data_IF_551299257996
#
_entry.id   IF_551299257996
#
_cell.length_a   1.000
_cell.length_b   1.000
_cell.length_c   1.000
_cell.angle_alpha   90.00
_cell.angle_beta   90.00
_cell.angle_gamma   90.00
#
_symmetry.space_group_name_H-M   'P 1'
#
loop_
_entity.id
_entity.type
_entity.pdbx_description
1 polymer ?
#
# COMPACT_ATOMS: atom_id res chain seq x y z
N UNK A 1 -7.00 26.25 -5.19
CA UNK A 1 -6.38 25.62 -4.05
C UNK A 1 -5.37 25.06 -4.56
N UNK A 2 -3.93 25.57 -4.08
CA UNK A 2 -2.57 25.34 -5.61
C UNK A 2 -2.29 24.56 -4.10
N UNK A 3 -1.47 23.05 -4.45
CA UNK A 3 -1.29 21.80 -3.83
C UNK A 3 0.07 22.03 -3.72
N UNK A 4 1.25 21.72 -3.09
CA UNK A 4 2.59 21.26 -3.00
C UNK A 4 2.14 19.62 -2.59
N UNK A 5 2.40 18.55 -3.46
CA UNK A 5 2.47 17.59 -3.23
C UNK A 5 4.18 16.72 -2.58
N UNK A 6 4.08 16.45 -1.75
CA UNK A 6 5.40 15.56 -0.90
C UNK A 6 5.44 13.77 -0.53
N UNK A 7 6.36 13.08 -1.29
CA UNK A 7 6.27 12.00 -0.69
C UNK A 7 7.98 11.94 -0.44
N UNK A 8 7.89 10.74 0.44
CA UNK A 8 9.62 10.48 0.91
C UNK A 8 10.91 10.16 -0.06
N UNK A 9 10.18 9.67 -0.79
CA UNK A 9 11.21 9.15 -1.89
C UNK A 9 11.33 9.91 -3.19
N UNK A 10 12.29 10.90 -4.03
CA UNK A 10 12.56 11.38 -5.04
C UNK A 10 12.55 10.34 -5.77
N UNK A 11 11.49 10.10 -6.78
CA UNK A 11 11.69 9.02 -7.55
C UNK A 11 11.60 9.91 -8.88
N UNK A 12 12.66 9.70 -9.79
CA UNK A 12 12.36 10.42 -11.02
C UNK A 12 12.25 9.15 -11.60
N UNK A 13 10.86 9.18 -11.40
CA UNK A 13 9.92 8.56 -12.94
C UNK A 13 9.51 9.01 -13.84
N UNK A 14 9.97 8.85 -15.29
CA UNK A 14 9.68 9.92 -16.19
C UNK A 14 8.02 9.24 -16.35
N UNK A 15 7.36 10.98 -16.25
CA UNK A 15 6.14 10.61 -15.70
C UNK A 15 5.04 9.70 -16.89
N UNK A 16 5.55 10.21 -18.21
CA UNK A 16 4.67 9.25 -18.84
C UNK A 16 4.44 7.67 -18.95
N UNK A 17 5.33 7.23 -17.86
CA UNK A 17 4.92 5.82 -18.03
C UNK A 17 4.28 5.39 -15.95
N UNK A 18 3.53 5.90 -15.84
CA UNK A 18 3.03 6.17 -14.65
C UNK A 18 1.79 6.57 -14.17
N UNK A 19 1.21 7.54 -15.53
CA UNK A 19 -0.26 8.03 -15.16
C UNK A 19 -1.28 6.99 -14.99
N UNK A 20 -0.82 6.01 -16.23
CA UNK A 20 -1.75 4.62 -16.53
C UNK A 20 -1.96 3.49 -15.28
N UNK A 21 -0.96 3.23 -14.51
CA UNK A 21 -0.61 2.40 -13.64
C UNK A 21 -0.98 2.39 -12.29
N UNK A 22 -1.30 3.90 -11.80
CA UNK A 22 -0.58 3.62 -10.29
C UNK A 22 -1.41 4.65 -9.52
N UNK A 23 -1.58 4.03 -8.93
CA UNK A 23 -2.65 4.40 -7.37
C UNK A 23 -1.34 4.86 -6.61
N UNK A 24 -0.03 3.91 -6.78
CA UNK A 24 1.10 4.08 -6.02
C UNK A 24 1.71 6.08 -5.55
N UNK A 25 0.64 6.70 -6.00
CA UNK A 25 1.23 8.11 -5.61
C UNK A 25 0.11 9.06 -5.02
N UNK A 26 -0.37 7.78 -4.67
CA UNK A 26 -1.55 8.42 -3.53
C UNK A 26 -2.39 9.37 -3.77
N UNK A 27 -3.02 8.83 -5.32
CA UNK A 27 -3.79 10.26 -5.63
C UNK A 27 -3.36 11.63 -6.44
N UNK A 28 -1.91 11.23 -6.75
CA UNK A 28 -1.49 12.55 -7.21
C UNK A 28 -1.99 13.03 -8.63
N UNK A 29 -1.70 11.71 -9.09
CA UNK A 29 -2.45 11.29 -10.63
C UNK A 29 -3.40 11.96 -10.90
N UNK A 30 -4.42 11.08 -10.03
CA UNK A 30 -6.10 11.26 -10.44
C UNK A 30 -6.35 12.69 -10.04
N UNK A 31 -6.11 13.68 -9.02
CA UNK A 31 -6.10 14.56 -8.67
C UNK A 31 -5.35 15.61 -10.22
N UNK A 32 -4.09 15.51 -10.39
CA UNK A 32 -3.66 15.93 -11.81
C UNK A 32 -4.84 15.98 -12.97
N UNK A 33 -5.15 14.82 -13.17
CA UNK A 33 -6.69 14.93 -14.06
C UNK A 33 -7.44 15.05 -13.87
N UNK A 34 -8.12 15.40 -12.34
CA UNK A 34 -9.26 16.25 -12.04
C UNK A 34 -8.94 17.79 -12.01
N UNK A 35 -8.15 17.79 -13.01
CA UNK A 35 -7.55 19.54 -12.97
C UNK A 35 -7.17 20.47 -11.52
N UNK A 36 -6.55 19.39 -10.80
CA UNK A 36 -6.51 20.00 -9.30
C UNK A 36 -4.89 20.49 -9.66
N UNK A 37 -4.80 21.99 -9.08
CA UNK A 37 -3.22 23.03 -9.47
C UNK A 37 -2.22 22.13 -8.45
N UNK A 38 -2.04 20.88 -8.81
CA UNK A 38 -0.97 20.01 -7.56
C UNK A 38 0.82 19.87 -8.38
N UNK A 39 1.63 20.49 -7.92
CA UNK A 39 2.65 20.10 -8.17
C UNK A 39 3.32 19.13 -7.30
N UNK A 40 4.35 18.37 -7.74
CA UNK A 40 5.15 17.40 -7.12
C UNK A 40 6.25 18.44 -6.83
N UNK A 41 6.46 18.06 -5.66
CA UNK A 41 8.12 18.32 -4.97
C UNK A 41 9.39 17.64 -5.05
N UNK A 42 9.58 17.71 -6.10
CA UNK A 42 11.17 16.66 -6.51
C UNK A 42 11.68 17.75 -6.16
N UNK A 43 12.71 16.88 -5.11
CA UNK A 43 13.70 17.44 -4.31
C UNK A 43 14.86 17.15 -5.75
N UNK A 44 15.77 18.08 -6.22
CA UNK A 44 16.63 18.08 -6.78
C UNK A 44 17.82 17.30 -6.01
N UNK A 45 18.08 16.07 -6.35
CA UNK A 45 19.22 15.39 -4.86
C UNK A 45 20.86 16.32 -5.84
N UNK A 46 21.02 17.22 -4.11
CA UNK A 46 22.28 17.36 -4.91
C UNK A 46 23.31 16.18 -4.66
N UNK A 47 24.10 16.29 -6.05
CA UNK A 47 24.67 14.85 -5.68
C UNK A 47 25.67 14.96 -4.87
N UNK A 48 26.59 15.49 -4.50
CA UNK A 48 27.81 15.70 -3.67
C UNK A 48 27.14 15.57 -2.21
N UNK A 49 26.01 15.80 -1.76
CA UNK A 49 25.40 15.82 -0.36
C UNK A 49 25.25 14.55 -0.66
N UNK A 50 24.54 13.81 -1.47
CA UNK A 50 23.63 12.41 -1.73
C UNK A 50 25.09 11.53 -1.40
N UNK A 51 26.02 11.84 -1.80
CA UNK A 51 27.53 10.85 -2.18
C UNK A 51 27.91 11.29 -0.38
N UNK A 52 27.83 12.14 -0.08
CA UNK A 52 28.47 12.57 1.30
C UNK A 52 27.46 11.58 2.32
N UNK A 53 26.38 11.89 2.42
CA UNK A 53 25.13 11.60 3.01
C UNK A 53 25.35 9.67 3.00
N UNK A 54 25.47 9.09 1.74
CA UNK A 54 26.07 7.53 1.53
C UNK A 54 27.29 7.24 2.11
N UNK A 55 28.62 8.56 2.28
CA UNK A 55 29.43 7.65 2.34
C UNK A 55 29.63 7.68 3.91
N UNK A 56 29.00 8.57 4.87
CA UNK A 56 28.26 8.40 6.18
C UNK A 56 27.46 7.08 6.79
N UNK A 57 27.25 6.47 5.64
CA UNK A 57 25.85 5.31 5.90
C UNK A 57 25.01 6.23 6.53
N UNK A 58 24.34 7.11 6.64
CA UNK A 58 22.96 7.86 6.76
C UNK A 58 22.29 8.36 5.62
N UNK A 59 21.90 7.76 4.71
CA UNK A 59 20.92 8.03 3.66
C UNK A 59 20.09 8.79 3.89
N UNK A 60 19.02 8.68 5.19
CA UNK A 60 18.36 9.28 5.88
C UNK A 60 18.49 11.07 5.54
N UNK A 61 19.69 11.46 5.77
CA UNK A 61 20.13 13.01 6.16
C UNK A 61 19.56 13.30 4.93
N UNK A 62 19.68 12.73 4.10
CA UNK A 62 18.95 13.56 2.45
C UNK A 62 17.45 13.74 2.29
N UNK A 63 16.75 12.91 2.74
CA UNK A 63 15.34 12.77 3.55
C UNK A 63 14.86 14.25 4.28
N UNK A 64 15.94 14.49 5.39
CA UNK A 64 15.82 15.73 6.44
C UNK A 64 16.06 16.91 5.70
N UNK A 65 16.87 16.95 4.90
CA UNK A 65 17.33 17.79 3.88
C UNK A 65 16.50 18.34 2.43
N UNK A 66 15.25 17.42 2.50
CA UNK A 66 14.43 17.40 1.01
C UNK A 66 13.20 18.20 2.06
N UNK A 67 12.76 17.74 3.01
CA UNK A 67 11.93 18.04 3.97
C UNK A 67 12.22 19.98 4.06
N UNK A 68 13.65 20.15 4.61
CA UNK A 68 13.80 21.30 4.88
C UNK A 68 13.55 21.93 3.68
N UNK A 69 13.89 21.77 2.58
CA UNK A 69 14.10 22.47 1.37
C UNK A 69 12.24 22.84 0.74
N UNK A 70 11.56 22.36 1.76
CA UNK A 70 10.15 22.60 1.37
C UNK A 70 9.95 24.20 1.76
N UNK A 71 10.46 24.27 2.98
CA UNK A 71 10.46 25.77 3.65
C UNK A 71 10.33 26.35 2.67
N UNK A 72 11.38 27.01 2.01
CA UNK A 72 11.29 27.76 0.97
C UNK A 72 10.19 28.07 0.02
N UNK A 73 9.42 27.02 -0.20
CA UNK A 73 8.47 27.14 -1.40
C UNK A 73 7.37 27.00 -1.06
N UNK A 74 6.93 26.52 0.23
CA UNK A 74 5.87 26.20 1.09
C UNK A 74 4.60 27.61 0.85
N UNK A 75 5.29 28.62 0.95
CA UNK A 75 4.50 30.07 0.98
C UNK A 75 3.76 30.24 -0.22
N UNK A 76 4.10 29.07 -1.67
CA UNK A 76 3.61 30.14 -2.85
C UNK A 76 2.53 28.74 -3.03
N UNK A 77 1.46 27.96 -2.11
CA UNK A 77 0.85 27.36 -1.64
C UNK A 77 -0.11 27.21 -1.34
N UNK A 78 -0.83 27.25 -1.41
CA UNK A 78 -2.67 26.87 -0.18
C UNK A 78 -2.22 25.75 0.47
N UNK A 79 -2.21 24.42 0.02
CA UNK A 79 -1.90 23.28 1.56
C UNK A 79 -0.78 22.64 0.58
N UNK A 80 -0.30 21.89 1.63
CA UNK A 80 0.77 20.82 1.26
C UNK A 80 0.09 19.80 1.52
N UNK A 81 0.37 18.71 0.47
CA UNK A 81 -0.19 17.10 0.76
C UNK A 81 1.31 16.01 1.09
N UNK A 82 0.94 15.49 1.89
CA UNK A 82 1.97 14.99 2.63
C UNK A 82 1.54 13.81 1.55
N UNK A 83 1.84 12.92 0.57
CA UNK A 83 0.73 11.49 0.26
C UNK A 83 1.72 10.22 0.94
N UNK A 84 2.60 10.31 1.71
CA UNK A 84 2.87 9.25 2.37
C UNK A 84 4.10 9.63 3.94
N UNK A 85 3.27 9.51 5.16
CA UNK A 85 3.66 9.83 6.40
C UNK A 85 5.20 8.84 6.95
N UNK A 86 6.22 8.73 6.15
CA UNK A 86 7.53 8.18 6.57
C UNK A 86 8.63 9.64 6.91
N UNK A 87 8.91 9.68 7.89
CA UNK A 87 9.93 10.52 8.89
C UNK A 87 9.36 11.62 8.56
N UNK A 88 8.63 12.19 8.95
CA UNK A 88 8.13 13.64 9.17
C UNK A 88 8.86 14.57 9.91
N UNK A 89 9.56 13.72 11.08
CA UNK A 89 9.94 14.87 12.54
C UNK A 89 10.77 16.29 11.72
N UNK A 90 11.02 16.31 10.80
CA UNK A 90 11.82 17.78 10.37
C UNK A 90 10.44 18.12 9.66
N UNK A 91 9.77 18.09 9.23
CA UNK A 91 9.06 18.58 8.54
C UNK A 91 8.08 19.60 9.64
N UNK A 92 7.49 18.28 10.73
CA UNK A 92 6.78 18.60 11.80
C UNK A 92 7.36 20.08 12.90
N UNK A 93 9.22 19.49 12.92
CA UNK A 93 9.56 20.73 13.99
C UNK A 93 9.64 21.93 13.26
N UNK A 94 9.88 21.83 11.58
CA UNK A 94 9.76 23.38 10.72
C UNK A 94 8.50 24.12 10.67
N UNK A 95 7.52 23.22 10.96
CA UNK A 95 5.71 23.92 10.96
C UNK A 95 5.90 24.51 12.50
N UNK A 96 6.30 23.24 13.62
CA UNK A 96 6.26 24.27 14.78
C UNK A 96 6.57 25.32 15.43
N UNK A 97 7.85 25.28 14.50
CA UNK A 97 8.81 26.68 14.78
C UNK A 97 8.20 27.76 13.70
N UNK A 98 7.03 27.84 13.60
CA UNK A 98 6.66 28.73 12.62
C UNK A 98 7.09 28.93 11.23
N UNK A 99 7.93 28.41 10.59
CA UNK A 99 9.36 28.24 9.73
C UNK A 99 8.20 27.90 8.04
N UNK A 100 6.97 26.74 8.33
CA UNK A 100 5.85 26.64 7.54
C UNK A 100 4.33 27.01 8.21
N UNK A 101 4.20 28.52 7.92
CA UNK A 101 2.68 28.32 7.63
C UNK A 101 1.44 27.91 6.90
N UNK A 102 1.80 27.61 6.04
CA UNK A 102 0.86 26.57 4.96
C UNK A 102 0.37 25.31 6.06
N UNK A 103 -0.69 25.51 5.35
CA UNK A 103 -1.59 24.07 6.04
C UNK A 103 -1.03 22.59 5.44
N UNK A 104 -0.81 21.85 6.45
CA UNK A 104 0.05 20.73 6.22
C UNK A 104 -1.51 19.46 6.53
N UNK A 105 -1.29 18.91 5.04
CA UNK A 105 -2.81 18.00 5.25
C UNK A 105 -1.39 15.98 4.90
N UNK A 106 -1.97 15.16 5.64
CA UNK A 106 -1.04 13.95 5.78
C UNK A 106 -1.87 12.96 5.47
N UNK A 107 -1.29 12.03 4.39
CA UNK A 107 -2.49 10.84 4.25
C UNK A 107 -1.49 9.76 5.10
N UNK A 108 -1.74 9.08 6.34
CA UNK A 108 -1.48 8.06 7.52
C UNK A 108 -1.56 6.75 6.74
N UNK A 109 -0.04 6.19 6.46
CA UNK A 109 -0.37 4.46 5.98
C UNK A 109 -0.02 4.05 7.39
N UNK A 110 0.48 4.54 8.62
CA UNK A 110 0.70 4.45 9.67
C UNK A 110 -0.13 4.55 10.72
N UNK A 111 -0.68 3.59 12.07
CA UNK A 111 -1.48 3.62 12.81
C UNK A 111 -0.92 4.80 14.45
N UNK A 112 0.40 4.68 13.83
CA UNK A 112 1.07 4.93 14.82
C UNK A 112 1.27 4.68 16.32
N UNK A 113 0.39 3.21 16.76
CA UNK A 113 0.20 2.75 17.27
C UNK A 113 1.62 1.69 18.09
N UNK A 114 1.42 1.41 19.18
CA UNK A 114 2.58 1.11 20.18
C UNK A 114 2.38 -0.59 20.29
N UNK A 115 1.13 -0.94 19.60
CA UNK A 115 0.61 -2.02 20.00
C UNK A 115 1.41 -3.08 19.98
N UNK A 116 2.09 -3.09 18.72
CA UNK A 116 3.29 -4.08 17.98
C UNK A 116 4.50 -3.90 18.00
N UNK A 117 4.79 -2.69 19.10
CA UNK A 117 6.30 -2.46 19.29
C UNK A 117 6.78 -3.07 20.86
N UNK A 118 7.42 -4.20 20.61
CA UNK A 118 8.32 -4.78 21.88
C UNK A 118 9.52 -4.14 22.05
N UNK A 119 10.05 -3.37 21.70
CA UNK A 119 11.36 -2.50 21.88
C UNK A 119 11.03 -1.45 22.88
N UNK A 120 11.36 -1.07 24.16
CA UNK A 120 10.71 -0.28 25.39
C UNK A 120 11.41 1.34 24.50
N UNK A 121 12.28 1.41 23.76
CA UNK A 121 12.92 2.30 23.39
C UNK A 121 12.48 3.23 21.97
N UNK A 122 12.13 2.05 21.42
CA UNK A 122 11.14 2.19 20.05
C UNK A 122 9.96 2.63 20.33
N UNK A 123 9.06 2.40 21.29
CA UNK A 123 7.97 3.29 21.79
C UNK A 123 8.04 4.21 22.28
N UNK A 124 9.00 4.90 23.04
CA UNK A 124 9.41 5.87 23.30
C UNK A 124 9.52 7.23 22.63
N UNK A 125 10.03 6.10 21.53
CA UNK A 125 10.72 7.12 20.18
C UNK A 125 9.49 7.56 19.38
N UNK A 126 8.21 6.14 19.36
CA UNK A 126 7.36 6.18 18.79
C UNK A 126 6.45 7.83 19.35
N UNK A 127 6.04 7.26 20.32
CA UNK A 127 5.41 8.10 21.54
C UNK A 127 5.85 9.87 21.40
N UNK A 128 6.95 10.08 21.16
CA UNK A 128 7.68 11.24 20.97
C UNK A 128 7.39 11.49 19.61
N UNK A 129 7.58 11.25 18.80
CA UNK A 129 7.31 11.09 16.97
C UNK A 129 5.83 12.24 16.80
N UNK A 130 4.87 10.88 17.22
CA UNK A 130 3.76 11.00 17.35
C UNK A 130 2.67 12.24 18.00
N UNK A 131 3.57 12.46 19.21
CA UNK A 131 2.75 14.00 19.45
C UNK A 131 3.56 14.82 18.88
N UNK A 132 4.69 15.28 18.24
CA UNK A 132 4.91 16.13 17.62
C UNK A 132 4.24 16.40 16.09
N UNK A 133 4.33 14.92 15.72
CA UNK A 133 3.55 14.78 14.13
C UNK A 133 1.87 14.91 14.54
N UNK A 134 1.08 14.86 15.62
CA UNK A 134 -0.50 15.12 15.53
C UNK A 134 -0.34 16.58 16.24
N UNK A 135 0.67 17.37 16.85
CA UNK A 135 0.17 18.89 17.00
C UNK A 135 1.44 19.91 16.07
N UNK A 136 2.04 19.40 15.30
CA UNK A 136 2.00 19.87 13.90
C UNK A 136 1.38 19.98 12.54
N UNK A 137 0.81 18.92 12.50
CA UNK A 137 0.22 18.78 11.26
C UNK A 137 -1.42 19.24 11.62
N UNK A 138 -1.90 20.21 10.36
CA UNK A 138 -3.13 20.73 10.12
C UNK A 138 -4.48 19.59 10.62
N UNK A 139 -4.20 18.19 9.30
CA UNK A 139 -5.11 17.23 9.26
C UNK A 139 -4.21 16.01 9.12
N UNK A 140 -4.42 14.73 9.61
CA UNK A 140 -3.91 14.01 9.28
C UNK A 140 -5.02 13.08 9.29
N UNK A 141 -5.25 12.14 7.98
CA UNK A 141 -6.24 11.34 7.33
C UNK A 141 -5.61 9.91 7.13
N UNK A 142 -6.09 8.85 8.01
CA UNK A 142 -5.37 7.44 7.60
C UNK A 142 -6.18 6.48 6.21
N UNK A 143 -5.32 5.75 5.63
CA UNK A 143 -5.26 5.00 4.39
C UNK A 143 -6.48 4.15 4.53
N UNK A 144 -7.23 3.85 5.59
CA UNK A 144 -8.14 2.69 5.76
C UNK A 144 -8.19 3.01 7.61
N UNK A 145 -10.01 2.03 7.64
CA UNK A 145 -10.51 2.48 8.81
C UNK A 145 -9.71 1.75 9.92
N UNK A 146 -8.83 0.50 9.43
CA UNK A 146 -8.07 -0.44 10.24
C UNK A 146 -6.96 0.45 10.87
N UNK A 147 -6.18 1.77 10.50
CA UNK A 147 -5.18 2.23 11.28
C UNK A 147 -5.65 2.79 12.18
N UNK A 148 -7.30 4.08 11.63
CA UNK A 148 -7.66 4.66 12.17
C UNK A 148 -8.00 3.93 13.64
N UNK A 149 -8.46 2.90 13.29
CA UNK A 149 -9.06 1.78 15.02
C UNK A 149 -7.61 1.65 16.06
N UNK A 150 -6.89 1.15 15.19
CA UNK A 150 -5.97 0.74 16.17
C UNK A 150 -4.72 1.92 16.48
N UNK A 151 -5.28 3.07 15.73
CA UNK A 151 -4.85 4.47 16.14
C UNK A 151 -5.53 4.88 18.00
N UNK A 152 -6.82 4.65 17.89
CA UNK A 152 -7.65 4.85 19.05
C UNK A 152 -7.22 4.38 19.97
N UNK A 153 -7.46 2.37 19.36
CA UNK A 153 -7.11 1.82 20.41
C UNK A 153 -6.10 2.02 21.39
N UNK A 154 -4.91 3.06 21.10
CA UNK A 154 -3.33 2.94 21.69
C UNK A 154 -3.54 4.63 21.85
N UNK A 155 -4.14 5.25 21.88
CA UNK A 155 -4.06 6.76 22.23
C UNK A 155 -5.28 7.42 21.64
N UNK A 156 -5.70 9.05 22.35
CA UNK A 156 -6.40 9.33 21.88
C UNK A 156 -6.10 10.42 20.69
N UNK A 157 -6.68 9.93 19.82
CA UNK A 157 -6.63 10.85 18.84
C UNK A 157 -7.26 11.95 18.44
N UNK A 158 -6.74 13.11 18.23
CA UNK A 158 -7.34 14.61 17.96
C UNK A 158 -8.49 14.45 16.94
N UNK A 159 -9.98 15.06 17.19
CA UNK A 159 -11.00 15.15 16.38
C UNK A 159 -10.67 15.71 14.93
N UNK A 160 -9.65 16.80 14.61
CA UNK A 160 -9.42 17.35 13.22
C UNK A 160 -8.70 16.30 12.47
N UNK A 161 -8.17 14.49 13.56
CA UNK A 161 -7.71 13.58 12.31
C UNK A 161 -8.64 12.55 12.60
N UNK A 162 -9.87 12.47 12.61
CA UNK A 162 -10.54 11.38 12.84
C UNK A 162 -11.20 11.66 11.77
N UNK A 163 -10.44 11.26 10.76
CA UNK A 163 -10.41 10.91 9.13
C UNK A 163 -9.96 9.56 8.36
N UNK A 164 -10.80 9.21 7.35
CA UNK A 164 -10.51 8.37 6.62
C UNK A 164 -10.53 8.54 5.29
N UNK A 165 -9.48 8.01 4.28
CA UNK A 165 -9.70 8.38 2.97
C UNK A 165 -9.60 6.90 2.34
N UNK A 166 -10.54 5.78 2.19
CA UNK A 166 -9.79 4.52 1.65
C UNK A 166 -9.37 4.70 0.15
N UNK A 167 -7.77 3.80 0.61
CA UNK A 167 -7.08 4.11 -0.81
C UNK A 167 -7.80 2.73 -1.75
N UNK A 168 -7.64 3.01 -3.33
CA UNK A 168 -8.01 2.17 -3.62
C UNK A 168 -7.21 1.76 -5.25
N UNK A 169 -7.38 0.77 -6.01
CA UNK A 169 -7.20 0.68 -7.09
C UNK A 169 -7.53 1.37 -8.47
N UNK A 170 -6.48 2.11 -9.49
CA UNK A 170 -7.36 2.07 -10.86
C UNK A 170 -7.89 1.55 -11.56
N UNK A 171 -9.50 1.72 -11.33
CA UNK A 171 -9.95 0.90 -12.04
C UNK A 171 -9.97 0.57 -13.86
N UNK A 172 -10.00 1.93 -14.21
CA UNK A 172 -8.88 1.91 -15.90
C UNK A 172 -7.99 0.91 -16.13
N UNK A 173 -7.01 0.88 -15.23
CA UNK A 173 -6.13 0.25 -15.53
C UNK A 173 -6.16 -1.42 -15.14
N UNK A 174 -7.68 -1.28 -14.27
CA UNK A 174 -7.08 -2.57 -13.57
C UNK A 174 -8.53 -3.25 -14.45
N UNK A 175 -9.14 -2.58 -15.44
CA UNK A 175 -10.36 -2.77 -16.84
C UNK A 175 -10.56 -4.32 -16.91
N UNK A 176 -11.63 -4.93 -16.63
CA UNK A 176 -11.76 -6.37 -17.23
C UNK A 176 -11.90 -6.44 -18.84
N UNK A 177 -12.72 -5.29 -19.13
CA UNK A 177 -13.13 -5.59 -20.32
C UNK A 177 -11.63 -5.18 -21.69
N UNK A 178 -10.61 -5.30 -21.21
CA UNK A 178 -9.30 -5.19 -21.88
C UNK A 178 -8.87 -6.53 -22.58
N UNK A 179 -9.67 -7.77 -21.78
CA UNK A 179 -8.60 -9.11 -22.28
C UNK A 179 -10.38 -9.52 -23.12
N UNK A 180 -9.68 -10.17 -23.98
CA UNK A 180 -10.83 -10.68 -25.58
C UNK A 180 -11.00 -12.31 -24.82
N UNK A 181 -10.24 -12.96 -24.39
CA UNK A 181 -10.51 -14.40 -23.44
C UNK A 181 -10.62 -14.45 -22.46
N UNK A 182 -11.46 -15.76 -21.78
CA UNK A 182 -12.43 -15.85 -20.57
C UNK A 182 -10.95 -15.91 -19.77
N UNK A 183 -10.69 -15.68 -18.46
CA UNK A 183 -9.66 -16.33 -17.55
C UNK A 183 -9.46 -17.74 -17.30
N UNK A 184 -8.34 -18.11 -17.58
CA UNK A 184 -8.13 -19.29 -17.38
C UNK A 184 -8.29 -20.46 -16.31
N UNK A 185 -8.16 -19.38 -14.91
CA UNK A 185 -8.53 -19.99 -13.60
C UNK A 185 -7.70 -21.36 -13.41
N UNK A 186 -6.62 -21.60 -13.74
CA UNK A 186 -5.91 -22.75 -13.87
C UNK A 186 -5.58 -22.30 -12.83
N UNK A 187 -4.67 -21.43 -12.09
CA UNK A 187 -3.74 -21.28 -11.22
C UNK A 187 -3.87 -20.05 -10.01
N UNK A 188 -3.19 -20.18 -9.19
CA UNK A 188 -3.41 -19.10 -7.97
C UNK A 188 -1.97 -18.59 -8.13
N UNK A 189 -2.37 -17.06 -7.80
CA UNK A 189 -0.90 -15.92 -7.66
C UNK A 189 -0.80 -15.37 -6.66
N UNK A 190 0.11 -15.07 -5.94
CA UNK A 190 1.05 -14.30 -5.25
C UNK A 190 2.45 -13.13 -5.21
N UNK A 191 1.65 -12.59 -5.28
CA UNK A 191 3.12 -11.40 -5.14
C UNK A 191 3.20 -10.62 -4.56
N UNK A 192 4.49 -9.93 -4.62
CA UNK A 192 4.71 -8.75 -3.40
C UNK A 192 6.22 -9.53 -2.38
N UNK A 193 7.14 -8.56 -2.30
CA UNK A 193 8.47 -8.63 -1.81
C UNK A 193 8.50 -8.80 -0.26
N UNK A 194 7.99 -7.59 0.06
CA UNK A 194 8.10 -7.31 1.53
C UNK A 194 6.92 -7.84 2.30
N UNK A 195 7.63 -8.33 3.61
CA UNK A 195 6.88 -9.35 4.89
C UNK A 195 5.62 -10.43 4.10
N UNK A 196 6.70 -11.47 3.30
CA UNK A 196 6.06 -12.37 2.84
C UNK A 196 6.42 -13.62 3.53
N UNK A 197 5.38 -14.97 3.64
CA UNK A 197 5.99 -15.92 4.85
C UNK A 197 5.36 -16.49 2.88
N UNK A 198 5.96 -16.99 2.03
CA UNK A 198 6.25 -17.67 1.28
C UNK A 198 6.36 -19.38 1.69
N UNK A 199 7.62 -19.41 2.39
CA UNK A 199 7.71 -20.51 2.72
C UNK A 199 6.54 -21.54 3.27
N UNK A 200 5.78 -20.85 4.17
CA UNK A 200 4.32 -21.88 4.40
C UNK A 200 3.66 -21.99 3.41
N UNK A 201 3.70 -20.86 2.65
CA UNK A 201 2.67 -20.76 1.09
C UNK A 201 3.18 -22.50 0.08
N UNK A 202 4.19 -22.35 -0.02
CA UNK A 202 5.25 -23.29 -0.78
C UNK A 202 4.92 -24.81 -0.51
N UNK A 203 5.21 -24.84 1.21
CA UNK A 203 5.07 -26.28 1.68
C UNK A 203 3.31 -26.52 1.61
N UNK A 204 2.07 -26.00 2.10
CA UNK A 204 0.85 -25.78 0.85
C UNK A 204 0.86 -26.52 -0.01
N UNK A 205 0.97 -25.69 -0.42
CA UNK A 205 1.24 -26.45 -1.99
C UNK A 205 1.78 -27.96 -2.51
N UNK A 206 3.16 -27.64 -1.76
CA UNK A 206 3.33 -29.58 -1.66
C UNK A 206 2.56 -30.27 -0.92
N UNK A 207 1.90 -29.84 -0.08
CA UNK A 207 0.87 -31.34 -0.01
C UNK A 207 -0.28 -31.10 -0.47
N UNK A 208 -0.48 -29.85 -1.33
CA UNK A 208 -1.46 -30.34 -2.30
C UNK A 208 -1.25 -30.19 -3.87
N UNK A 209 -0.71 -30.87 -4.05
CA UNK A 209 0.11 -31.44 -5.79
C UNK A 209 -0.90 -31.08 -6.58
N UNK A 210 -2.38 -30.45 -6.35
CA UNK A 210 -3.65 -30.62 -7.41
C UNK A 210 -3.95 -29.48 -7.55
N UNK A 211 -3.34 -28.36 -7.16
CA UNK A 211 -3.24 -26.91 -7.21
C UNK A 211 -2.08 -26.42 -7.69
N UNK A 212 -2.12 -25.36 -8.77
CA UNK A 212 -0.66 -24.69 -8.99
C UNK A 212 -1.19 -23.23 -8.33
N UNK A 213 0.42 -22.65 -8.36
CA UNK A 213 0.37 -21.35 -8.10
C UNK A 213 1.59 -20.81 -8.72
N UNK A 214 1.84 -19.41 -9.23
CA UNK A 214 2.40 -18.36 -9.51
C UNK A 214 2.87 -17.47 -8.50
N UNK A 215 4.16 -17.57 -7.82
CA UNK A 215 4.64 -16.45 -7.06
C UNK A 215 5.37 -15.71 -7.90
N UNK A 216 4.99 -14.13 -7.75
CA UNK A 216 5.93 -13.29 -7.96
C UNK A 216 6.48 -12.36 -7.17
N UNK A 217 8.20 -12.61 -6.58
CA UNK A 217 8.82 -11.80 -6.14
C UNK A 217 10.05 -12.09 -5.93
N UNK A 218 11.67 -10.89 -5.02
CA UNK A 218 12.59 -11.36 -5.60
C UNK A 218 12.91 -12.62 -4.59
N UNK A 219 13.49 -13.38 -5.47
CA UNK A 219 13.91 -14.74 -4.84
C UNK A 219 14.75 -14.32 -3.44
N UNK A 220 14.48 -15.13 -2.89
CA UNK A 220 15.11 -15.87 -1.30
C UNK A 220 14.58 -17.25 -1.41
N UNK A 221 15.80 -18.18 -0.89
CA UNK A 221 14.70 -19.25 -0.21
C UNK A 221 14.34 -19.75 0.36
N UNK A 222 13.24 -19.49 0.29
CA UNK A 222 12.03 -19.98 0.19
C UNK A 222 11.55 -21.15 0.80
N UNK A 223 12.50 -22.25 0.63
CA UNK A 223 12.24 -23.70 0.68
C UNK A 223 12.64 -24.48 1.58
N UNK A 224 13.22 -23.50 2.28
CA UNK A 224 14.51 -24.41 3.25
C UNK A 224 15.53 -25.22 2.76
N UNK A 225 16.42 -25.41 1.82
CA UNK A 225 17.13 -25.99 0.71
C UNK A 225 16.17 -26.99 0.18
N UNK A 226 14.54 -27.04 0.23
CA UNK A 226 14.63 -28.04 -0.56
C UNK A 226 13.97 -28.07 -1.95
N UNK A 227 14.08 -28.91 -2.89
CA UNK A 227 13.56 -28.83 -4.20
C UNK A 227 12.22 -28.07 -4.22
N UNK A 228 12.09 -27.29 -5.56
CA UNK A 228 11.05 -26.28 -5.52
C UNK A 228 9.98 -27.56 -6.49
N UNK A 229 8.18 -27.70 -5.63
CA UNK A 229 7.37 -28.73 -5.69
C UNK A 229 6.95 -28.15 -7.41
N UNK A 230 6.55 -28.89 -8.39
CA UNK A 230 6.61 -29.04 -9.72
C UNK A 230 5.23 -28.14 -9.90
N UNK A 231 3.98 -27.76 -9.38
CA UNK A 231 3.27 -26.95 -8.63
C UNK A 231 3.00 -25.70 -8.54
N UNK A 232 4.68 -25.01 -8.32
CA UNK A 232 5.08 -23.96 -8.11
C UNK A 232 6.07 -23.24 -8.58
N UNK A 233 5.54 -22.21 -9.56
CA UNK A 233 6.16 -20.86 -10.42
C UNK A 233 6.89 -20.21 -9.56
N UNK A 234 8.24 -19.93 -9.44
CA UNK A 234 8.70 -18.58 -8.58
C UNK A 234 9.43 -17.76 -9.63
N UNK A 235 8.92 -16.47 -10.13
CA UNK A 235 9.20 -15.93 -10.83
C UNK A 235 9.82 -13.69 -10.07
N UNK A 236 10.60 -12.87 -11.09
CA UNK A 236 10.27 -11.65 -11.06
C UNK A 236 9.70 -10.88 -12.17
N UNK A 237 8.74 -10.50 -11.87
CA UNK A 237 7.73 -9.66 -13.12
C UNK A 237 8.55 -8.41 -13.75
N UNK A 238 9.91 -7.49 -12.40
CA UNK A 238 10.51 -6.62 -12.30
C UNK A 238 11.86 -6.80 -13.08
N UNK A 239 12.30 -8.11 -13.18
CA UNK A 239 13.23 -8.50 -14.24
C UNK A 239 13.16 -7.92 -15.11
N UNK A 240 14.52 -7.12 -15.68
CA UNK A 240 14.51 -6.71 -17.48
C UNK A 240 13.01 -5.94 -17.65
N UNK A 241 12.38 -5.53 -17.06
CA UNK A 241 10.75 -4.94 -17.71
C UNK A 241 11.09 -3.43 -17.59
N UNK A 242 10.29 -2.90 -17.78
CA UNK A 242 10.03 -1.21 -17.59
C UNK A 242 8.89 -1.04 -16.21
N UNK A 243 8.76 -0.67 -15.21
CA UNK A 243 7.86 -0.55 -14.36
C UNK A 243 6.52 -0.85 -14.89
N UNK A 244 6.11 -0.25 -16.22
CA UNK A 244 4.92 -0.40 -16.93
C UNK A 244 4.54 -1.69 -17.29
N UNK A 245 5.37 -2.41 -17.73
CA UNK A 245 5.32 -3.72 -18.21
C UNK A 245 4.83 -5.04 -17.52
N UNK A 246 5.92 -4.50 -16.18
CA UNK A 246 5.83 -5.40 -15.21
C UNK A 246 4.50 -5.39 -14.39
N UNK A 247 3.77 -4.01 -13.99
CA UNK A 247 2.17 -4.26 -13.45
C UNK A 247 1.62 -4.48 -14.75
N UNK A 248 1.29 -4.61 -16.07
CA UNK A 248 0.29 -5.13 -17.34
C UNK A 248 0.74 -6.19 -17.35
N UNK A 249 1.71 -6.91 -16.85
CA UNK A 249 2.29 -8.60 -16.87
C UNK A 249 1.41 -8.91 -15.35
N UNK A 250 1.74 -8.34 -14.25
CA UNK A 250 0.93 -8.68 -12.99
C UNK A 250 -0.56 -8.94 -13.02
N UNK A 251 -0.90 -7.54 -13.97
CA UNK A 251 -2.65 -6.98 -13.74
C UNK A 251 -3.27 -8.57 -14.71
N UNK A 252 -2.28 -8.72 -15.85
CA UNK A 252 -2.76 -10.35 -16.58
C UNK A 252 -2.77 -11.69 -15.77
N UNK A 253 -1.78 -11.57 -14.53
CA UNK A 253 -1.50 -12.77 -13.83
C UNK A 253 -2.87 -12.78 -12.78
N UNK A 254 -2.91 -11.78 -12.48
CA UNK A 254 -4.52 -11.59 -11.47
C UNK A 254 -5.38 -12.12 -12.52
N UNK A 255 -5.29 -11.71 -13.73
CA UNK A 255 -7.05 -12.20 -14.87
C UNK A 255 -7.23 -13.51 -14.78
N UNK A 256 -5.86 -13.81 -14.88
CA UNK A 256 -6.07 -15.32 -15.27
C UNK A 256 -6.18 -16.34 -14.37
N UNK A 257 -5.98 -15.75 -12.83
CA UNK A 257 -5.89 -16.24 -11.55
C UNK A 257 -7.03 -16.89 -11.11
N UNK A 258 -7.15 -18.33 -10.16
CA UNK A 258 -8.23 -18.52 -9.46
C UNK A 258 -8.49 -17.19 -8.21
N UNK A 259 -7.59 -17.40 -7.52
CA UNK A 259 -7.32 -16.27 -6.63
C UNK A 259 -6.23 -15.73 -6.45
N UNK A 260 -6.28 -14.74 -5.68
CA UNK A 260 -4.45 -13.81 -5.10
C UNK A 260 -4.65 -14.36 -3.87
N UNK A 261 -3.57 -14.67 -3.48
CA UNK A 261 -2.62 -15.16 -2.16
C UNK A 261 -1.68 -14.04 -1.39
N UNK A 262 -2.18 -13.87 0.36
CA UNK A 262 -1.53 -12.44 0.24
C UNK A 262 -1.04 -13.36 1.60
N UNK A 263 -0.07 -14.02 1.80
CA UNK A 263 0.91 -14.93 3.10
C UNK A 263 1.88 -13.89 3.79
N UNK A 264 1.11 -13.53 4.73
CA UNK A 264 1.86 -12.28 5.76
C UNK A 264 2.53 -13.20 6.64
N UNK A 265 3.87 -12.85 7.01
CA UNK A 265 5.27 -13.40 7.49
C UNK A 265 4.65 -13.10 9.39
N UNK A 266 4.65 -11.79 9.45
CA UNK A 266 4.60 -10.58 10.70
C UNK A 266 3.83 -10.01 10.62
N UNK A 267 2.95 -9.62 11.86
CA UNK A 267 1.84 -8.66 12.16
C UNK A 267 2.64 -7.13 12.71
N UNK A 268 2.45 -5.90 12.30
CA UNK A 268 3.18 -5.22 12.50
C UNK A 268 1.78 -3.52 12.65
N UNK A 269 2.50 -2.47 12.84
CA UNK A 269 1.31 -1.28 12.52
C UNK A 269 0.86 -0.61 11.63
N UNK A 270 0.68 -1.60 10.49
CA UNK A 270 0.37 -1.67 9.30
C UNK A 270 -0.12 -2.33 8.36
N UNK A 271 -1.28 -2.03 7.37
CA UNK A 271 -1.58 -3.08 6.61
C UNK A 271 -0.85 -3.91 5.45
N UNK A 272 -0.21 -4.78 5.92
CA UNK A 272 0.62 -5.29 4.65
C UNK A 272 -0.56 -6.05 3.79
N UNK A 273 0.23 -5.79 2.32
CA UNK A 273 -0.13 -6.60 1.11
C UNK A 273 -1.18 -5.32 0.81
N UNK A 274 -1.67 -4.64 1.34
CA UNK A 274 -2.60 -3.37 0.96
C UNK A 274 -2.74 -3.25 -0.77
N UNK A 275 -1.85 -2.92 -1.46
CA UNK A 275 -1.79 -2.54 -2.86
C UNK A 275 -2.06 -3.96 -3.59
N UNK A 276 -1.62 -5.06 -3.03
CA UNK A 276 -2.05 -6.55 -4.27
C UNK A 276 -3.34 -6.73 -3.58
N UNK A 277 -3.93 -6.46 -2.42
CA UNK A 277 -5.33 -6.16 -2.25
C UNK A 277 -6.04 -5.51 -2.93
N UNK A 278 -6.39 -4.29 -3.09
CA UNK A 278 -6.96 -3.95 -3.71
C UNK A 278 -6.52 -3.86 -5.01
N UNK A 279 -5.94 -4.82 -6.31
CA UNK A 279 -5.18 -4.87 -7.11
C UNK A 279 -6.50 -6.17 -7.30
N UNK A 280 -6.17 -6.94 -5.90
CA UNK A 280 -6.97 -8.54 -6.13
C UNK A 280 -8.76 -8.05 -6.57
N UNK A 281 -8.95 -7.23 -5.60
CA UNK A 281 -10.63 -6.28 -5.67
C UNK A 281 -10.88 -5.87 -6.78
N UNK A 282 -9.90 -4.87 -7.35
CA UNK A 282 -10.41 -4.20 -9.01
C UNK A 282 -10.27 -4.89 -9.67
N UNK A 283 -9.53 -6.74 -10.02
CA UNK A 283 -9.45 -7.64 -10.92
C UNK A 283 -10.74 -8.66 -10.77
N UNK A 284 -11.44 -8.62 -9.33
CA UNK A 284 -12.53 -9.32 -9.01
C UNK A 284 -12.18 -10.94 -8.48
N UNK A 285 -10.96 -11.13 -7.75
CA UNK A 285 -10.60 -12.09 -7.45
C UNK A 285 -10.75 -12.43 -6.25
N UNK A 286 -10.80 -13.74 -5.67
CA UNK A 286 -11.09 -13.93 -4.21
C UNK A 286 -9.92 -13.73 -3.87
N UNK A 287 -9.85 -13.26 -2.43
CA UNK A 287 -8.56 -13.24 -1.20
C UNK A 287 -8.18 -13.80 -0.17
N UNK A 288 -7.03 -14.52 -0.24
CA UNK A 288 -6.92 -15.45 0.81
C UNK A 288 -5.73 -15.05 1.32
N UNK A 289 -5.86 -14.16 2.81
CA UNK A 289 -5.12 -13.57 3.14
C UNK A 289 -4.75 -14.25 4.88
N UNK A 290 -3.30 -14.26 5.48
CA UNK A 290 -3.23 -14.51 6.61
C UNK A 290 -3.66 -13.33 7.68
N UNK A 291 -4.72 -13.83 8.87
CA UNK A 291 -5.46 -13.82 9.29
C UNK A 291 -4.84 -12.49 10.42
N UNK A 292 -4.90 -11.43 10.73
CA UNK A 292 -4.36 -10.38 11.51
C UNK A 292 -5.17 -9.14 11.63
N UNK A 293 -5.17 -8.46 12.55
CA UNK A 293 -6.16 -7.36 12.68
C UNK A 293 -5.99 -6.06 12.16
N UNK A 294 -4.32 -6.08 11.95
CA UNK A 294 -3.95 -5.50 10.89
C UNK A 294 -4.58 -5.15 9.16
N UNK A 295 -5.31 -5.96 9.03
CA UNK A 295 -5.55 -6.15 7.48
C UNK A 295 -6.21 -5.16 7.03
N UNK A 296 -6.02 -4.70 5.72
CA UNK A 296 -6.57 -3.54 5.57
C UNK A 296 -8.16 -3.31 5.41
N UNK A 297 -9.00 -4.91 4.69
CA UNK A 297 -10.03 -5.12 5.24
C UNK A 297 -10.24 -6.38 5.62
N UNK A 298 -11.07 -6.69 6.24
CA UNK A 298 -12.06 -7.89 6.82
C UNK A 298 -12.41 -8.68 5.79
N UNK A 299 -11.61 -9.37 4.53
CA UNK A 299 -12.27 -10.32 3.54
C UNK A 299 -13.48 -11.02 3.83
N UNK A 300 -13.64 -11.82 5.01
CA UNK A 300 -14.52 -13.08 5.38
C UNK A 300 -15.87 -11.74 5.50
N UNK A 301 -15.43 -11.11 6.34
CA UNK A 301 -17.06 -10.20 6.86
C UNK A 301 -16.92 -9.52 5.22
N UNK A 302 -16.58 -8.95 4.60
CA UNK A 302 -17.25 -8.59 3.25
C UNK A 302 -17.46 -9.80 2.34
N UNK A 303 -17.12 -11.03 2.54
CA UNK A 303 -17.81 -12.03 1.48
C UNK A 303 -16.65 -12.23 0.50
N UNK A 304 -15.44 -11.77 0.66
CA UNK A 304 -14.29 -11.11 -1.08
C UNK A 304 -13.53 -12.17 -0.91
N UNK A 305 -13.42 -13.37 0.80
CA UNK A 305 -12.05 -14.01 0.47
C UNK A 305 -11.99 -14.82 2.24
N UNK A 306 -11.08 -15.64 2.30
CA UNK A 306 -10.79 -16.43 3.57
C UNK A 306 -9.41 -15.91 4.18
N UNK A 307 -9.40 -16.21 5.24
CA UNK A 307 -8.39 -15.80 6.51
C UNK A 307 -7.78 -17.14 6.40
N UNK A 308 -6.28 -17.13 6.96
CA UNK A 308 -5.36 -18.46 7.41
C UNK A 308 -4.86 -17.71 8.06
N UNK A 309 -4.86 -19.03 9.15
CA UNK A 309 -3.72 -18.60 11.08
C UNK A 309 -2.45 -18.34 10.07
N UNK A 310 -1.30 -18.01 11.12
CA UNK A 310 0.08 -17.53 10.45
C UNK A 310 0.67 -18.56 10.79
N UNK A 311 1.44 -18.66 9.64
CA UNK A 311 2.57 -20.38 9.65
C UNK A 311 1.68 -21.43 9.85
N UNK A 312 0.06 -21.27 9.52
CA UNK A 312 -0.38 -22.50 8.99
C UNK A 312 -0.63 -23.32 8.28
N UNK A 313 0.21 -24.06 7.57
CA UNK A 313 0.15 -24.66 6.21
C UNK A 313 -0.68 -25.82 5.76
N UNK A 314 -2.03 -26.41 6.82
CA UNK A 314 -2.77 -27.21 6.55
C UNK A 314 -3.95 -25.80 6.09
N UNK A 315 -4.05 -25.46 6.82
CA UNK A 315 -5.28 -23.69 6.81
C UNK A 315 -5.10 -23.25 5.41
N UNK A 316 -3.91 -23.08 4.71
CA UNK A 316 -3.63 -22.68 3.63
C UNK A 316 -4.01 -23.41 2.51
N UNK A 317 -3.82 -25.20 3.00
CA UNK A 317 -4.06 -26.27 1.95
C UNK A 317 -5.78 -26.29 1.99
N UNK A 318 -6.60 -26.03 3.27
CA UNK A 318 -7.81 -26.24 3.30
C UNK A 318 -8.35 -24.80 2.00
N UNK A 319 -7.71 -24.05 2.71
CA UNK A 319 -8.50 -22.90 1.26
C UNK A 319 -8.29 -22.41 0.40
N UNK A 320 -7.27 -23.52 -0.61
CA UNK A 320 -6.66 -23.26 -1.69
C UNK A 320 -7.88 -24.56 -2.36
N UNK A 321 -7.87 -25.55 -1.72
CA UNK A 321 -8.61 -26.51 -1.58
C UNK A 321 -10.38 -25.91 -1.87
N UNK A 322 -10.98 -25.52 -1.05
CA UNK A 322 -11.98 -24.66 -0.95
C UNK A 322 -12.14 -24.23 -2.03
N UNK A 323 -11.15 -23.07 -2.81
CA UNK A 323 -11.46 -22.54 -4.13
C UNK A 323 -11.56 -23.19 -5.15
N UNK A 324 -10.71 -24.19 -4.95
CA UNK A 324 -10.25 -25.06 -6.62
C UNK A 324 -11.73 -25.87 -6.62
N UNK A 325 -11.96 -26.41 -5.65
CA UNK A 325 -13.09 -27.17 -5.66
C UNK A 325 -14.79 -26.80 -6.25
N UNK A 326 -14.59 -25.29 -5.36
CA UNK A 326 -15.75 -24.88 -5.46
C UNK A 326 -16.05 -23.36 -6.15
N UNK A 327 -16.06 -23.16 -7.90
CA UNK A 327 -15.41 -22.12 -8.83
C UNK A 327 -16.69 -21.38 -8.57
N UNK A 328 -17.96 -21.51 -8.03
CA UNK A 328 -19.04 -21.18 -8.34
C UNK A 328 -19.15 -19.94 -7.13
N UNK A 329 -18.63 -20.72 -5.82
CA UNK A 329 -18.64 -19.54 -4.73
C UNK A 329 -17.27 -18.73 -4.97
N UNK A 330 -16.16 -19.05 -5.31
CA UNK A 330 -15.09 -18.44 -5.85
C UNK A 330 -15.09 -17.31 -6.47
N UNK A 331 -16.35 -17.60 -7.46
CA UNK A 331 -16.75 -16.43 -8.44
C UNK A 331 -17.65 -15.13 -7.81
N UNK A 332 -18.61 -15.61 -7.22
CA UNK A 332 -19.16 -15.01 -5.89
C UNK A 332 -18.32 -14.31 -5.34
N UNK A 333 -17.34 -14.87 -4.29
CA UNK A 333 -16.50 -13.93 -3.63
C UNK A 333 -15.74 -12.95 -4.98
N UNK A 334 -15.21 -12.99 -5.99
CA UNK A 334 -14.93 -12.17 -7.08
C UNK A 334 -15.64 -11.10 -7.07
N UNK A 335 -16.57 -11.54 -7.23
CA UNK A 335 -18.17 -10.47 -7.56
C UNK A 335 -18.06 -9.80 -6.86
N UNK A 336 -18.42 -9.69 -5.30
CA UNK A 336 -18.72 -8.99 -4.30
C UNK A 336 -16.96 -7.98 -3.63
N UNK A 337 -16.11 -8.60 -4.50
CA UNK A 337 -14.10 -8.31 -4.32
C UNK A 337 -14.20 -6.93 -5.50
N UNK A 338 -15.33 -7.05 -6.86
CA UNK A 338 -15.11 -6.34 -7.39
C UNK A 338 -16.39 -5.00 -7.24
N UNK A 339 -17.37 -5.27 -6.37
CA UNK A 339 -18.15 -4.22 -6.14
C UNK A 339 -17.13 -3.06 -5.46
N UNK A 340 -16.72 -3.94 -4.21
CA UNK A 340 -16.18 -3.21 -3.30
C UNK A 340 -14.89 -2.48 -3.80
N UNK A 341 -14.26 -2.68 -5.09
CA UNK A 341 -13.41 -2.29 -5.55
C UNK A 341 -13.96 -0.51 -6.24
N UNK A 342 -15.28 -0.82 -6.94
CA UNK A 342 -16.45 0.16 -7.32
C UNK A 342 -16.98 1.07 -6.58
N UNK A 343 -17.19 0.62 -5.48
CA UNK A 343 -18.17 1.26 -4.59
C UNK A 343 -17.08 2.22 -3.58
N UNK A 344 -15.84 1.66 -3.31
CA UNK A 344 -15.21 1.74 -2.23
C UNK A 344 -13.67 2.46 -2.32
N UNK A 345 -13.00 1.33 -2.91
CA UNK A 345 -11.67 1.05 -2.53
C UNK A 345 -11.10 1.45 -4.69
N UNK A 346 -11.65 2.44 -4.97
CA UNK A 346 -10.85 2.69 -6.08
C UNK A 346 -10.00 4.48 -6.09
N UNK A 347 -9.34 5.03 -7.07
CA UNK A 347 -8.37 6.05 -6.85
C UNK A 347 -9.11 7.03 -7.04
N UNK A 348 -10.53 7.01 -7.83
CA UNK A 348 -10.98 8.63 -8.03
C UNK A 348 -12.56 8.69 -7.02
N UNK A 349 -12.79 7.92 -6.34
CA UNK A 349 -13.40 8.49 -4.59
C UNK A 349 -12.35 8.30 -4.25
N UNK A 350 -11.04 7.91 -3.68
CA UNK A 350 -10.20 7.99 -2.92
C UNK A 350 -9.71 9.62 -3.18
N UNK A 351 -9.12 9.94 -4.27
CA UNK A 351 -8.98 11.28 -4.57
C UNK A 351 -9.87 12.54 -4.66
N UNK A 352 -11.54 12.26 -4.74
CA UNK A 352 -11.94 13.15 -4.21
C UNK A 352 -12.28 13.29 -2.80
N UNK A 353 -12.32 12.12 -2.02
CA UNK A 353 -12.08 12.52 -0.59
C UNK A 353 -10.72 13.43 0.26
N UNK A 354 -9.65 12.96 -0.63
CA UNK A 354 -8.94 13.77 -0.36
C UNK A 354 -8.81 15.09 -0.42
N UNK A 355 -9.39 15.73 -1.74
CA UNK A 355 -9.52 16.88 -2.44
C UNK A 355 -10.42 17.89 -1.15
N UNK A 356 -11.92 16.83 -1.03
CA UNK A 356 -13.30 17.32 -0.16
C UNK A 356 -12.32 17.57 0.94
N UNK A 357 -11.51 16.85 2.01
CA UNK A 357 -11.07 17.15 3.48
C UNK A 357 -9.86 18.53 2.88
N UNK A 358 -9.40 18.45 2.04
CA UNK A 358 -8.48 19.49 1.50
C UNK A 358 -9.30 21.05 1.87
N UNK A 359 -10.37 20.64 0.97
CA UNK A 359 -10.88 22.15 0.89
C UNK A 359 -11.71 22.49 2.64
N UNK A 360 -12.25 21.77 3.02
CA UNK A 360 -12.81 21.20 4.39
C UNK A 360 -11.75 22.48 5.79
N UNK A 361 -10.05 22.33 5.10
CA UNK A 361 -9.45 22.66 6.28
C UNK A 361 -9.61 24.22 6.01
N UNK A 362 -10.07 24.95 5.02
CA UNK A 362 -10.25 26.16 4.56
C UNK A 362 -11.61 27.05 5.11
N UNK A 363 -12.16 26.14 5.62
CA UNK A 363 -13.61 26.78 6.23
C UNK A 363 -13.62 26.91 7.67
#
# INVERSE_FOLDING_TARGET
MKILYIVPWSIPFEESNLQDIVNTQFGYYTLKNKSADITWFTHKRCSCLYKFCKWLKLPQLNQIFSQLSVVGKSKQYDVIYVGFDMHLLPLAVCKLLGLIKTPIFVLSHFSYSTKYTTSRWKKVYKNFERRLVYKAFDKITFACDTLLRLAKEDFSVPERHLNVADWGANLKFYDKGIFNAPPSNQYFVAAGGMNRDYTTLIEAFRKYPNANVRVYAKYRDYTNGKELPKNVYFGNLFAGRSFSDAYKALREEYYNAVAVLLPIDYINDVPNGATVLVEALAMGKPIVITEADTNYIDVEKEGCGLTVKRHDVDGWVEAIRFLKENPIKAKEMGEKAYQLAKTKYNDELFADNILMQMKMMFK
#
